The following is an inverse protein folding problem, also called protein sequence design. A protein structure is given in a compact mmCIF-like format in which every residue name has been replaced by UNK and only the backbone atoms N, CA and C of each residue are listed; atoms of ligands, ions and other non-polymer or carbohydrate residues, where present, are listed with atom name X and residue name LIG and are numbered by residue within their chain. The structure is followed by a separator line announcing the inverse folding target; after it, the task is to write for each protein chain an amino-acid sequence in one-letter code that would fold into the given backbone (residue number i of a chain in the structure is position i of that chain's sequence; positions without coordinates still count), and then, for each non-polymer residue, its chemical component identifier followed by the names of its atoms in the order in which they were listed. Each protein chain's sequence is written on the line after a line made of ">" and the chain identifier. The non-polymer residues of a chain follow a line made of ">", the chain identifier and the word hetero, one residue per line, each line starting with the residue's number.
data_IF_574185323100
#
_entry.id   IF_574185323100
#
_cell.length_a   1.000
_cell.length_b   1.000
_cell.length_c   1.000
_cell.angle_alpha   90.00
_cell.angle_beta   90.00
_cell.angle_gamma   90.00
#
_symmetry.space_group_name_H-M   'P 1'
#
loop_
_entity.id
_entity.type
_entity.pdbx_description
1 polymer ?
#
# COMPACT_ATOMS: atom_id res chain seq x y z
N UNK A 1 7.92 -5.27 -4.80
CA UNK A 1 9.01 -6.69 -4.33
C UNK A 1 8.67 -7.80 -5.07
N UNK A 2 6.90 -8.50 -4.72
CA UNK A 2 6.75 -9.32 -5.71
C UNK A 2 7.46 -8.85 -7.28
N UNK A 3 7.00 -8.15 -8.00
CA UNK A 3 7.10 -8.11 -9.13
C UNK A 3 8.54 -8.16 -9.81
N UNK A 4 9.14 -7.80 -8.58
CA UNK A 4 10.95 -7.40 -9.13
C UNK A 4 11.31 -9.16 -8.50
N UNK A 5 10.94 -9.63 -7.48
CA UNK A 5 11.42 -11.26 -7.54
C UNK A 5 10.86 -12.53 -8.69
N UNK A 6 9.71 -11.89 -9.64
CA UNK A 6 9.16 -12.51 -10.46
C UNK A 6 9.76 -12.07 -11.71
N UNK A 7 10.20 -10.80 -11.66
CA UNK A 7 11.19 -10.74 -12.91
C UNK A 7 12.61 -11.35 -13.34
N UNK A 8 13.12 -11.44 -11.69
CA UNK A 8 14.20 -12.64 -11.63
C UNK A 8 14.21 -13.87 -11.84
N UNK A 9 13.06 -14.19 -11.37
CA UNK A 9 12.89 -16.10 -11.65
C UNK A 9 12.71 -16.07 -13.18
N UNK A 10 11.80 -15.22 -13.95
CA UNK A 10 11.88 -14.74 -15.32
C UNK A 10 13.33 -14.73 -15.80
N UNK A 11 14.24 -14.35 -15.42
CA UNK A 11 15.48 -14.19 -15.86
C UNK A 11 16.72 -14.81 -15.30
N UNK A 12 15.94 -16.25 -15.02
CA UNK A 12 16.73 -17.12 -14.74
C UNK A 12 17.39 -16.71 -13.40
N UNK A 13 17.32 -16.04 -12.15
CA UNK A 13 17.80 -16.31 -11.77
C UNK A 13 17.06 -17.34 -10.31
N UNK A 14 17.93 -17.66 -9.26
CA UNK A 14 17.29 -18.30 -7.87
C UNK A 14 16.80 -17.02 -6.95
N UNK A 15 15.52 -17.32 -6.60
CA UNK A 15 14.96 -16.01 -5.61
C UNK A 15 14.03 -17.20 -4.66
N UNK A 16 14.48 -16.26 -3.60
CA UNK A 16 13.39 -16.77 -2.12
C UNK A 16 12.50 -15.57 -2.14
N UNK A 17 11.28 -16.02 -1.81
CA UNK A 17 10.50 -14.26 -1.59
C UNK A 17 9.87 -14.81 -0.02
N UNK A 18 9.61 -13.93 0.85
CA UNK A 18 9.15 -14.05 2.51
C UNK A 18 8.27 -12.81 2.85
N UNK A 19 7.13 -13.17 2.57
CA UNK A 19 6.49 -12.09 3.36
C UNK A 19 6.48 -12.33 4.97
N UNK A 20 6.71 -11.33 5.88
CA UNK A 20 7.27 -11.39 7.08
C UNK A 20 5.70 -11.40 7.76
N UNK A 21 5.04 -10.54 7.32
CA UNK A 21 3.67 -10.28 7.89
C UNK A 21 2.94 -11.23 7.95
N UNK A 22 2.65 -12.19 7.00
CA UNK A 22 1.94 -13.63 6.17
C UNK A 22 2.20 -13.96 7.70
N UNK A 23 3.38 -14.39 8.78
CA UNK A 23 4.12 -15.40 9.51
C UNK A 23 3.60 -14.70 10.74
N UNK A 24 3.87 -13.47 11.12
CA UNK A 24 4.06 -12.87 12.33
C UNK A 24 3.57 -13.17 13.83
N UNK A 25 2.04 -14.12 13.44
CA UNK A 25 1.96 -14.81 14.47
C UNK A 25 2.29 -15.82 15.14
N UNK A 26 3.62 -16.53 14.62
CA UNK A 26 4.52 -17.27 15.08
C UNK A 26 5.45 -16.31 16.15
N UNK A 27 5.82 -17.08 17.55
CA UNK A 27 6.61 -16.85 18.55
C UNK A 27 7.99 -16.42 18.12
N UNK A 28 8.37 -16.93 17.17
CA UNK A 28 9.79 -17.53 16.47
C UNK A 28 9.73 -17.36 15.06
N UNK A 29 10.42 -15.77 15.03
CA UNK A 29 10.53 -15.20 13.70
C UNK A 29 11.01 -16.55 12.34
N UNK A 30 12.62 -16.70 13.09
CA UNK A 30 13.36 -17.75 12.40
C UNK A 30 12.81 -19.06 11.90
N UNK A 31 11.85 -19.72 12.33
CA UNK A 31 11.23 -20.77 12.02
C UNK A 31 10.36 -20.74 10.29
N UNK A 32 9.64 -20.09 10.92
CA UNK A 32 8.38 -19.35 9.45
C UNK A 32 9.54 -19.34 8.64
N UNK A 33 10.80 -18.47 8.68
CA UNK A 33 11.41 -17.67 7.61
C UNK A 33 12.40 -19.01 7.08
N UNK A 34 12.93 -20.00 7.72
CA UNK A 34 13.57 -21.23 7.37
C UNK A 34 12.70 -22.09 6.79
N UNK A 35 11.55 -22.53 6.88
CA UNK A 35 10.24 -23.10 6.64
C UNK A 35 10.21 -22.74 4.78
N UNK A 36 10.05 -20.96 4.68
CA UNK A 36 9.84 -20.59 3.36
C UNK A 36 10.99 -20.80 2.46
N UNK A 37 11.87 -20.38 3.37
CA UNK A 37 13.41 -20.38 2.48
C UNK A 37 13.22 -22.09 2.08
N UNK A 38 13.47 -22.62 2.88
CA UNK A 38 13.73 -24.38 2.85
C UNK A 38 13.02 -24.91 1.79
N UNK A 39 11.85 -24.71 1.81
CA UNK A 39 10.52 -25.04 0.71
C UNK A 39 10.88 -24.15 -0.49
N UNK A 40 11.31 -23.14 -0.90
CA UNK A 40 11.49 -22.72 -2.08
C UNK A 40 12.75 -22.83 -2.43
N UNK A 41 14.00 -22.65 -1.98
CA UNK A 41 14.92 -24.10 -2.32
C UNK A 41 14.42 -25.60 -2.82
N UNK A 42 13.39 -25.92 -2.21
CA UNK A 42 13.50 -26.77 -3.06
C UNK A 42 12.63 -27.41 -4.09
N UNK A 43 11.23 -26.26 -4.09
CA UNK A 43 10.91 -26.10 -5.54
C UNK A 43 11.92 -25.82 -6.80
N UNK A 44 12.61 -25.02 -6.24
CA UNK A 44 13.84 -24.74 -7.58
C UNK A 44 15.14 -25.62 -7.55
N UNK A 45 14.78 -27.15 -7.14
CA UNK A 45 15.31 -28.06 -7.24
C UNK A 45 17.17 -28.29 -6.83
N UNK A 46 17.16 -26.60 -5.82
CA UNK A 46 18.57 -26.64 -5.33
C UNK A 46 18.61 -27.48 -3.78
N UNK A 47 17.71 -27.63 -3.49
CA UNK A 47 17.45 -28.90 -2.12
C UNK A 47 16.74 -29.98 -2.40
N UNK A 48 17.20 -31.22 -1.99
CA UNK A 48 16.10 -32.38 -1.67
C UNK A 48 15.75 -32.57 -0.34
N UNK A 49 14.75 -31.02 0.39
CA UNK A 49 14.60 -31.46 1.67
C UNK A 49 13.18 -32.03 1.63
N UNK A 50 12.86 -32.56 3.21
CA UNK A 50 11.64 -33.58 3.68
C UNK A 50 11.08 -32.33 4.98
N UNK A 51 9.87 -31.99 5.01
CA UNK A 51 9.75 -31.25 6.32
C UNK A 51 8.99 -32.38 6.99
N UNK A 52 7.99 -32.97 6.74
CA UNK A 52 7.05 -34.03 7.32
C UNK A 52 8.22 -34.91 8.36
N UNK A 53 9.37 -35.14 8.28
CA UNK A 53 10.44 -35.95 9.40
C UNK A 53 10.51 -34.67 10.80
N UNK A 54 10.86 -33.38 10.42
CA UNK A 54 11.19 -32.22 11.16
C UNK A 54 10.11 -32.43 12.14
N UNK A 55 8.35 -32.23 11.53
CA UNK A 55 7.72 -31.78 12.61
C UNK A 55 7.08 -33.29 13.42
N UNK A 56 7.43 -34.50 12.98
CA UNK A 56 7.62 -35.78 13.81
C UNK A 56 8.37 -35.63 14.82
N UNK A 57 9.81 -34.88 14.64
CA UNK A 57 10.79 -35.40 16.15
C UNK A 57 10.55 -33.20 16.28
N UNK A 58 9.67 -33.60 17.52
CA UNK A 58 9.57 -31.98 17.74
C UNK A 58 10.34 -31.93 19.51
N UNK A 59 11.25 -31.31 19.54
CA UNK A 59 11.55 -30.65 20.57
C UNK A 59 12.47 -29.28 19.69
N UNK A 60 13.31 -28.89 18.74
CA UNK A 60 13.74 -28.16 18.44
C UNK A 60 13.76 -27.65 16.90
N UNK A 61 12.15 -27.48 16.51
CA UNK A 61 12.07 -27.48 15.08
C UNK A 61 13.51 -26.66 14.20
N UNK A 62 13.67 -25.63 14.90
CA UNK A 62 14.83 -24.91 14.40
C UNK A 62 16.07 -25.47 14.34
N UNK A 63 16.62 -26.46 14.93
CA UNK A 63 17.63 -26.36 15.01
C UNK A 63 17.95 -27.98 13.95
N UNK A 64 16.88 -28.40 14.31
CA UNK A 64 16.49 -29.69 13.18
C UNK A 64 16.48 -29.76 11.88
N UNK A 65 15.82 -28.58 11.94
CA UNK A 65 15.95 -27.96 10.29
C UNK A 65 16.86 -27.28 9.45
N UNK A 66 17.97 -26.65 10.20
CA UNK A 66 19.20 -26.52 10.08
C UNK A 66 19.71 -27.68 9.89
N UNK A 67 19.88 -28.79 10.53
CA UNK A 67 20.91 -30.14 11.02
C UNK A 67 20.58 -30.81 9.41
N UNK A 68 18.89 -31.03 8.87
CA UNK A 68 18.51 -31.71 7.89
C UNK A 68 18.66 -31.13 6.48
N UNK A 69 19.24 -29.34 6.60
CA UNK A 69 19.34 -28.94 5.16
C UNK A 69 20.87 -28.88 5.18
N UNK A 70 21.88 -29.32 5.98
CA UNK A 70 23.15 -29.44 5.66
C UNK A 70 23.03 -30.45 4.86
N UNK A 71 22.99 -31.82 5.77
CA UNK A 71 22.80 -33.17 4.81
C UNK A 71 22.05 -33.30 3.71
N UNK A 72 21.06 -32.75 3.16
CA UNK A 72 20.60 -32.28 1.83
C UNK A 72 21.90 -31.66 0.89
N UNK A 73 21.98 -30.78 1.85
CA UNK A 73 22.87 -29.95 0.42
C UNK A 73 24.19 -30.50 0.46
N UNK A 74 24.95 -31.19 1.24
CA UNK A 74 26.21 -31.56 1.10
C UNK A 74 26.35 -33.24 0.09
N UNK A 75 25.08 -33.40 0.64
CA UNK A 75 25.21 -35.29 -0.19
C UNK A 75 23.75 -35.12 -0.44
N UNK A 76 23.62 -35.95 -1.72
CA UNK A 76 21.70 -36.05 -2.49
C UNK A 76 21.35 -37.21 -1.82
N UNK A 77 21.72 -37.85 -0.90
CA UNK A 77 21.08 -38.77 -0.13
C UNK A 77 20.74 -38.55 1.56
N UNK A 78 19.45 -38.64 2.54
CA UNK A 78 19.66 -38.52 3.64
C UNK A 78 19.58 -40.17 4.09
N UNK A 79 20.23 -40.11 5.55
CA UNK A 79 19.71 -41.47 6.14
C UNK A 79 18.85 -40.32 7.66
N UNK A 80 17.94 -40.45 7.94
CA UNK A 80 17.29 -39.63 8.78
C UNK A 80 17.87 -40.54 10.14
N UNK A 81 18.15 -41.93 10.00
CA UNK A 81 18.12 -42.79 11.44
C UNK A 81 19.09 -42.44 12.66
N UNK A 82 19.94 -41.56 12.80
CA UNK A 82 20.97 -41.19 13.49
C UNK A 82 20.41 -40.07 14.39
N UNK A 83 18.95 -39.30 14.57
CA UNK A 83 18.53 -38.55 15.25
C UNK A 83 17.58 -39.19 16.01
N UNK A 84 17.33 -40.70 16.51
CA UNK A 84 16.45 -41.40 16.97
C UNK A 84 16.16 -41.60 18.27
N UNK A 85 17.37 -40.80 18.94
CA UNK A 85 17.89 -40.98 20.75
C UNK A 85 17.22 -39.51 21.27
N UNK A 86 16.44 -39.65 21.81
CA UNK A 86 15.61 -39.06 23.10
C UNK A 86 14.17 -38.02 22.81
N UNK A 87 13.72 -39.35 23.08
CA UNK A 87 12.17 -37.78 22.84
C UNK A 87 12.08 -37.58 25.04
N UNK A 88 11.49 -36.61 25.04
CA UNK A 88 10.11 -36.43 26.25
C UNK A 88 9.30 -34.83 25.61
N UNK A 89 8.63 -35.28 25.52
CA UNK A 89 7.64 -33.42 25.14
C UNK A 89 7.04 -32.78 26.42
N UNK A 90 8.24 -32.13 26.73
CA UNK A 90 7.94 -30.82 27.08
C UNK A 90 8.41 -29.73 26.36
N UNK A 91 7.23 -28.84 26.23
CA UNK A 91 7.15 -27.47 25.24
C UNK A 91 8.50 -26.72 25.64
N UNK A 92 9.44 -26.58 25.17
CA UNK A 92 10.56 -25.84 24.47
C UNK A 92 10.44 -24.91 23.80
N UNK A 93 10.56 -23.25 24.28
CA UNK A 93 10.12 -22.37 23.53
C UNK A 93 11.75 -22.20 22.77
N UNK A 94 12.28 -21.00 22.26
CA UNK A 94 13.39 -20.90 21.41
C UNK A 94 14.39 -20.90 22.53
N UNK A 95 15.55 -21.56 22.35
CA UNK A 95 16.66 -21.97 23.43
C UNK A 95 16.60 -20.69 24.65
N UNK A 96 16.09 -20.93 26.02
CA UNK A 96 16.75 -20.20 26.83
C UNK A 96 18.33 -21.44 26.69
N UNK A 97 19.45 -21.11 26.18
CA UNK A 97 20.34 -21.24 25.52
C UNK A 97 20.74 -21.76 27.83
N UNK A 98 20.30 -22.58 28.40
CA UNK A 98 20.74 -22.96 29.54
C UNK A 98 21.98 -23.48 30.14
N UNK A 99 22.67 -24.45 28.83
CA UNK A 99 23.64 -25.07 28.85
C UNK A 99 24.51 -24.47 27.87
N UNK A 100 25.67 -24.69 28.43
CA UNK A 100 26.98 -24.86 27.32
C UNK A 100 26.45 -25.40 26.21
N UNK A 101 26.21 -27.14 26.60
CA UNK A 101 25.83 -27.65 25.11
C UNK A 101 25.28 -27.56 23.90
N UNK A 102 24.28 -26.82 24.76
CA UNK A 102 22.95 -26.44 23.66
C UNK A 102 23.62 -25.31 22.60
N UNK A 103 24.33 -24.08 23.45
CA UNK A 103 24.96 -23.42 22.86
C UNK A 103 25.66 -23.93 21.28
N UNK A 104 26.42 -25.26 22.09
CA UNK A 104 27.64 -25.61 21.09
C UNK A 104 26.36 -25.80 20.39
N UNK A 105 25.45 -26.71 20.06
CA UNK A 105 25.09 -27.38 19.06
C UNK A 105 24.02 -26.33 18.30
N UNK A 106 23.62 -25.38 18.69
CA UNK A 106 23.38 -23.94 17.76
C UNK A 106 24.47 -23.94 16.64
N UNK A 107 25.33 -23.20 17.85
CA UNK A 107 26.72 -22.88 16.64
C UNK A 107 26.91 -23.75 15.62
N UNK A 108 27.32 -24.88 16.21
CA UNK A 108 27.48 -26.10 14.84
C UNK A 108 26.84 -26.06 13.66
N UNK A 109 25.13 -26.32 14.26
CA UNK A 109 23.97 -26.42 13.36
C UNK A 109 24.14 -24.87 12.44
N UNK A 110 24.33 -23.69 12.72
CA UNK A 110 24.32 -22.63 11.93
C UNK A 110 25.88 -22.27 10.61
N UNK A 111 26.64 -22.87 11.56
CA UNK A 111 27.96 -23.25 11.17
C UNK A 111 28.11 -24.14 9.51
N UNK A 112 27.43 -24.89 10.04
CA UNK A 112 27.19 -25.91 8.67
C UNK A 112 26.31 -25.69 8.15
N UNK A 113 24.66 -24.71 8.23
CA UNK A 113 23.59 -24.13 7.74
C UNK A 113 24.62 -23.39 6.46
N UNK A 114 25.11 -21.94 7.00
CA UNK A 114 26.27 -21.76 6.40
C UNK A 114 27.21 -22.02 5.14
N UNK A 115 28.02 -23.58 5.70
CA UNK A 115 28.21 -24.20 4.80
C UNK A 115 27.39 -24.75 3.53
N UNK A 116 26.72 -25.50 4.09
CA UNK A 116 25.30 -25.88 3.07
C UNK A 116 25.11 -24.69 2.06
N UNK A 117 24.86 -23.25 2.53
CA UNK A 117 24.27 -22.45 1.52
C UNK A 117 25.52 -22.06 0.58
N UNK A 118 26.39 -21.68 1.01
CA UNK A 118 27.87 -21.64 0.64
C UNK A 118 27.89 -23.35 -0.92
N UNK A 119 27.31 -23.78 -0.90
CA UNK A 119 27.66 -25.12 -1.59
C UNK A 119 26.70 -24.94 -2.66
N UNK A 120 25.22 -24.22 -1.97
CA UNK A 120 23.83 -24.09 -2.83
C UNK A 120 24.81 -22.84 -4.04
N UNK A 121 25.13 -22.20 -3.88
CA UNK A 121 25.44 -20.59 -4.29
C UNK A 121 26.99 -21.21 -5.38
N UNK A 122 27.69 -22.49 -4.77
CA UNK A 122 28.63 -22.55 -5.73
C UNK A 122 27.83 -23.54 -6.97
N UNK A 123 26.87 -24.55 -7.04
CA UNK A 123 26.36 -24.89 -7.89
C UNK A 123 25.61 -24.02 -8.77
N UNK A 124 24.77 -22.55 -7.97
CA UNK A 124 24.49 -21.32 -9.06
C UNK A 124 25.35 -20.89 -10.30
N UNK A 125 26.87 -21.27 -10.19
CA UNK A 125 27.97 -20.97 -10.91
C UNK A 125 27.81 -19.68 -11.16
N UNK A 126 28.30 -18.80 -10.36
CA UNK A 126 28.36 -17.53 -10.30
C UNK A 126 27.22 -16.43 -10.36
N UNK A 127 25.69 -17.07 -10.51
CA UNK A 127 24.78 -16.64 -10.53
C UNK A 127 24.29 -16.48 -8.92
N UNK A 128 23.89 -15.18 -8.55
CA UNK A 128 23.40 -14.98 -6.86
C UNK A 128 22.22 -15.78 -6.47
N UNK A 129 21.49 -15.79 -5.35
CA UNK A 129 20.56 -16.59 -4.65
C UNK A 129 20.05 -14.97 -3.90
N UNK A 130 19.10 -14.70 -4.99
CA UNK A 130 18.14 -13.28 -3.74
C UNK A 130 16.92 -14.08 -3.03
N UNK A 131 17.33 -13.20 -1.85
CA UNK A 131 16.36 -13.76 -0.25
C UNK A 131 15.40 -12.15 -0.81
N UNK A 132 14.45 -11.71 -0.55
CA UNK A 132 13.06 -10.89 -0.91
C UNK A 132 12.56 -10.95 0.79
N UNK A 133 12.97 -9.89 1.56
CA UNK A 133 12.01 -10.17 2.63
C UNK A 133 11.12 -9.02 2.51
N UNK A 134 9.79 -9.32 2.52
CA UNK A 134 8.68 -8.22 2.35
C UNK A 134 8.33 -7.76 4.00
N UNK A 135 7.30 -6.48 3.72
CA UNK A 135 6.49 -5.83 4.90
C UNK A 135 7.24 -6.05 6.14
N UNK A 136 7.56 -6.26 6.36
CA UNK A 136 8.63 -6.43 8.32
C UNK A 136 8.19 -4.93 9.18
N UNK A 137 7.64 -3.81 8.48
CA UNK A 137 7.28 -2.59 8.89
C UNK A 137 5.73 -3.00 9.85
N UNK A 138 4.82 -3.80 9.45
CA UNK A 138 3.77 -4.33 9.48
C UNK A 138 3.48 -5.50 10.51
N UNK A 139 5.06 -6.03 10.29
CA UNK A 139 5.48 -7.40 11.81
C UNK A 139 4.56 -6.22 13.43
N UNK A 140 4.45 -6.87 14.29
CA UNK A 140 4.42 -7.43 15.52
C UNK A 140 5.91 -6.34 15.79
N UNK A 141 6.44 -5.33 16.43
CA UNK A 141 7.67 -4.86 16.67
C UNK A 141 8.69 -6.10 17.10
N UNK A 142 8.40 -6.66 18.07
CA UNK A 142 9.93 -7.69 18.49
C UNK A 142 10.05 -8.55 17.67
N UNK A 143 9.01 -9.01 16.87
CA UNK A 143 8.88 -10.13 15.60
C UNK A 143 9.48 -9.32 14.27
N UNK A 144 9.49 -8.25 13.95
CA UNK A 144 10.34 -7.93 12.99
C UNK A 144 11.64 -7.84 13.62
N UNK A 145 12.08 -7.38 14.92
CA UNK A 145 13.32 -7.00 15.17
C UNK A 145 14.03 -8.44 15.26
N UNK A 146 13.22 -9.47 15.82
CA UNK A 146 14.30 -10.68 16.42
C UNK A 146 14.19 -11.88 14.98
N UNK A 147 13.70 -11.07 13.87
CA UNK A 147 13.70 -12.27 12.56
C UNK A 147 15.25 -11.02 12.01
N UNK A 148 15.25 -10.18 11.59
CA UNK A 148 16.47 -9.31 11.52
C UNK A 148 17.76 -9.93 12.76
N UNK A 149 17.49 -9.87 13.63
CA UNK A 149 18.64 -10.10 14.23
C UNK A 149 18.76 -11.87 13.86
N UNK A 150 18.04 -12.25 14.15
CA UNK A 150 18.29 -14.06 13.43
C UNK A 150 18.63 -14.41 12.04
N UNK A 151 18.23 -13.45 10.52
CA UNK A 151 18.80 -13.48 9.54
C UNK A 151 20.04 -12.89 9.30
N UNK A 152 20.75 -12.22 10.17
CA UNK A 152 21.70 -11.20 10.07
C UNK A 152 22.98 -12.22 9.92
N UNK A 153 22.83 -13.42 10.45
CA UNK A 153 23.89 -14.39 10.75
C UNK A 153 24.16 -15.05 9.19
N UNK A 154 23.53 -14.79 8.07
CA UNK A 154 23.41 -15.33 6.75
C UNK A 154 23.80 -14.40 5.70
N UNK A 155 23.63 -12.74 6.73
CA UNK A 155 24.28 -11.66 5.07
C UNK A 155 25.58 -12.08 4.78
N UNK A 156 26.80 -12.66 5.36
CA UNK A 156 28.18 -12.55 4.94
C UNK A 156 28.27 -13.51 3.99
N UNK A 157 27.47 -13.77 3.47
CA UNK A 157 27.83 -15.36 2.39
C UNK A 157 27.67 -14.83 1.48
N UNK A 158 29.05 -14.47 0.78
CA UNK A 158 29.45 -14.22 -0.77
C UNK A 158 28.02 -15.09 -1.95
N UNK A 159 27.62 -14.22 -2.43
CA UNK A 159 26.48 -14.96 -3.67
C UNK A 159 24.93 -14.88 -2.90
N UNK A 160 24.54 -14.59 -1.74
CA UNK A 160 22.95 -13.98 -1.26
C UNK A 160 23.55 -12.86 -1.43
N UNK A 161 22.15 -12.61 -1.69
CA UNK A 161 21.25 -11.20 -2.00
C UNK A 161 20.11 -10.80 -1.33
N UNK A 162 20.29 -10.25 -0.43
CA UNK A 162 18.80 -9.96 0.60
C UNK A 162 19.05 -8.66 -0.02
N UNK A 163 17.33 -8.71 -0.21
CA UNK A 163 16.22 -7.53 -0.76
C UNK A 163 15.58 -7.25 0.29
N UNK A 164 15.26 -6.46 1.17
CA UNK A 164 14.27 -5.89 1.88
C UNK A 164 13.58 -4.59 1.63
N UNK A 165 12.33 -5.10 2.11
CA UNK A 165 11.02 -3.69 1.99
C UNK A 165 10.85 -3.71 2.74
N UNK A 166 10.69 -2.75 3.21
CA UNK A 166 11.00 -1.91 4.38
C UNK A 166 10.35 -0.55 4.70
N UNK A 167 9.21 0.33 5.25
CA UNK A 167 9.33 1.93 5.56
C UNK A 167 10.35 2.17 6.49
N UNK A 168 11.31 2.59 6.27
CA UNK A 168 12.25 2.89 6.86
C UNK A 168 11.86 3.82 8.47
N UNK A 169 11.60 4.71 8.18
CA UNK A 169 10.72 5.56 9.33
C UNK A 169 9.91 4.84 10.44
N UNK A 170 9.13 4.20 10.15
CA UNK A 170 8.23 3.00 10.55
C UNK A 170 8.96 1.89 11.40
N UNK A 171 10.14 1.24 10.30
CA UNK A 171 10.52 0.84 11.16
C UNK A 171 11.44 1.08 12.59
N UNK A 172 12.06 2.51 11.97
CA UNK A 172 12.90 2.89 12.60
C UNK A 172 12.31 3.46 14.24
N UNK A 173 11.00 3.71 14.23
CA UNK A 173 9.85 4.05 15.14
C UNK A 173 9.98 2.37 16.11
N UNK A 174 9.72 1.47 15.40
CA UNK A 174 9.58 0.63 16.13
C UNK A 174 10.82 -0.15 16.69
N UNK A 175 11.84 0.00 16.27
CA UNK A 175 13.28 0.13 17.13
C UNK A 175 13.51 0.77 18.09
N UNK A 176 12.77 2.06 17.99
CA UNK A 176 13.04 3.07 19.37
C UNK A 176 12.20 2.23 20.56
N UNK A 177 10.53 2.36 19.98
CA UNK A 177 9.82 1.84 21.07
C UNK A 177 10.38 0.50 21.59
N UNK A 178 11.34 -0.10 21.17
CA UNK A 178 11.40 -1.90 21.65
C UNK A 178 12.44 -1.41 22.68
N UNK A 179 13.69 -0.70 22.11
CA UNK A 179 15.19 -0.35 22.79
C UNK A 179 14.94 1.24 24.53
N UNK A 180 13.65 1.32 23.98
CA UNK A 180 14.06 3.10 24.69
C UNK A 180 13.61 4.44 24.32
N UNK A 181 13.20 5.18 24.05
CA UNK A 181 13.52 6.64 24.26
C UNK A 181 14.52 7.26 24.30
N UNK A 182 15.11 7.75 22.52
CA UNK A 182 16.36 8.09 22.92
C UNK A 182 17.57 7.07 21.67
N UNK A 183 16.93 6.23 21.46
CA UNK A 183 17.69 5.14 21.01
C UNK A 183 17.68 5.68 19.44
N UNK A 184 18.85 5.53 18.87
CA UNK A 184 19.55 5.41 17.75
C UNK A 184 18.69 4.78 16.51
N UNK A 185 17.55 4.50 16.24
CA UNK A 185 16.94 3.12 15.11
C UNK A 185 17.46 3.29 14.21
N UNK A 186 17.92 4.67 13.74
CA UNK A 186 18.73 4.79 11.93
C UNK A 186 20.14 4.42 12.32
N UNK A 187 20.75 4.41 13.58
CA UNK A 187 21.98 3.77 13.67
C UNK A 187 22.28 2.47 13.64
N UNK A 188 21.38 1.54 14.19
CA UNK A 188 20.71 0.28 14.37
C UNK A 188 20.19 -0.13 12.76
N UNK A 189 19.53 0.20 12.13
CA UNK A 189 19.04 -0.25 10.83
C UNK A 189 20.86 -0.33 9.77
N UNK A 190 21.85 0.55 9.81
CA UNK A 190 22.39 0.83 9.38
C UNK A 190 23.54 -0.60 9.47
N UNK A 191 22.92 -1.73 10.60
CA UNK A 191 23.90 -2.47 10.91
C UNK A 191 23.34 -4.16 10.14
N UNK A 192 22.58 -3.61 8.92
CA UNK A 192 21.62 -4.95 8.26
C UNK A 192 21.79 -4.53 6.94
N UNK A 193 21.55 -3.18 6.80
CA UNK A 193 21.70 -2.86 5.60
C UNK A 193 22.69 -1.84 4.57
N UNK A 194 23.41 -2.38 3.68
CA UNK A 194 24.78 -2.08 3.21
C UNK A 194 24.56 -1.29 2.16
N UNK A 195 22.86 -1.37 1.61
CA UNK A 195 22.91 -0.15 0.22
C UNK A 195 21.44 -0.15 0.35
N UNK A 196 21.25 1.06 0.60
CA UNK A 196 19.40 1.30 0.36
C UNK A 196 19.41 2.43 -1.01
N UNK A 197 18.00 1.70 -1.13
CA UNK A 197 17.51 2.37 -2.65
C UNK A 197 15.95 3.04 -2.87
N UNK A 198 15.59 4.28 -2.56
CA UNK A 198 14.51 4.61 -2.32
C UNK A 198 13.58 4.65 -3.88
N UNK A 199 12.33 4.19 -3.91
CA UNK A 199 11.69 4.28 -4.76
C UNK A 199 11.45 5.35 -5.01
N UNK A 200 11.43 6.06 -6.45
CA UNK A 200 10.77 7.32 -7.10
C UNK A 200 9.61 7.21 -6.57
N UNK A 201 8.48 8.43 -6.52
CA UNK A 201 7.33 8.85 -6.33
C UNK A 201 6.45 8.53 -7.60
N UNK A 202 5.65 7.96 -8.12
CA UNK A 202 5.39 7.99 -9.32
C UNK A 202 4.49 9.07 -9.77
N UNK A 203 4.94 9.40 -10.85
CA UNK A 203 3.98 10.73 -11.44
C UNK A 203 2.59 10.57 -11.39
N UNK A 204 1.85 11.53 -10.25
CA UNK A 204 -0.10 11.23 -10.37
C UNK A 204 -0.28 11.08 -11.47
N UNK A 205 -0.30 11.89 -12.35
CA UNK A 205 -1.07 11.75 -13.91
C UNK A 205 -0.43 10.27 -14.61
N UNK A 206 0.47 9.40 -13.99
CA UNK A 206 0.70 8.11 -15.23
C UNK A 206 0.25 7.41 -13.99
N UNK A 207 0.27 7.34 -12.70
CA UNK A 207 -0.95 6.42 -12.17
C UNK A 207 -2.02 6.42 -12.38
N UNK A 208 -2.73 7.72 -12.36
CA UNK A 208 -3.94 7.56 -12.71
C UNK A 208 -4.58 7.26 -13.95
N UNK A 209 -3.37 7.12 -14.93
CA UNK A 209 -3.73 6.61 -16.32
C UNK A 209 -3.32 5.20 -15.69
N UNK A 210 -2.81 4.46 -15.12
CA UNK A 210 -2.69 2.89 -14.86
C UNK A 210 -3.64 2.88 -13.98
N UNK A 211 -4.32 3.46 -13.34
CA UNK A 211 -5.45 3.03 -12.18
C UNK A 211 -6.57 3.01 -13.43
N UNK A 212 -6.99 4.27 -14.31
CA UNK A 212 -8.28 4.05 -15.17
C UNK A 212 -8.13 2.84 -16.02
N UNK A 213 -7.08 1.96 -16.28
CA UNK A 213 -6.88 0.74 -17.02
C UNK A 213 -6.97 -0.54 -15.97
N UNK A 214 -6.20 -0.16 -14.91
CA UNK A 214 -6.12 -1.12 -13.91
C UNK A 214 -7.49 -1.65 -13.43
N UNK A 215 -8.65 -0.51 -13.19
CA UNK A 215 -10.21 -0.47 -12.94
C UNK A 215 -11.42 -0.57 -14.03
N UNK A 216 -10.69 -0.26 -15.32
CA UNK A 216 -12.08 -0.70 -16.13
C UNK A 216 -12.90 0.07 -16.04
N UNK A 217 -12.17 1.60 -15.96
CA UNK A 217 -13.29 2.97 -15.65
C UNK A 217 -13.65 3.21 -16.97
N UNK A 218 -14.67 2.63 -17.15
CA UNK A 218 -15.49 2.73 -18.55
C UNK A 218 -16.85 2.26 -18.32
N UNK A 219 -17.79 3.25 -18.96
CA UNK A 219 -19.05 2.29 -19.39
C UNK A 219 -19.44 2.43 -20.41
N UNK A 220 -19.72 0.85 -20.53
CA UNK A 220 -20.66 0.25 -22.27
C UNK A 220 -22.03 0.33 -22.27
N UNK A 221 -22.63 0.85 -21.22
CA UNK A 221 -24.08 1.51 -21.79
C UNK A 221 -23.95 1.71 -22.64
N UNK A 222 -24.85 1.40 -23.67
CA UNK A 222 -25.15 2.34 -25.05
C UNK A 222 -26.07 3.42 -24.88
N UNK A 223 -26.94 3.09 -23.50
CA UNK A 223 -27.69 4.53 -23.28
C UNK A 223 -27.04 5.46 -23.00
N UNK A 224 -26.19 5.58 -21.69
CA UNK A 224 -25.54 5.99 -20.85
C UNK A 224 -24.40 6.69 -21.49
N UNK A 225 -23.76 6.20 -22.26
CA UNK A 225 -22.58 6.09 -22.95
C UNK A 225 -22.12 7.94 -22.97
N UNK A 226 -23.19 8.38 -23.56
CA UNK A 226 -22.51 10.27 -23.74
C UNK A 226 -22.37 11.10 -22.73
N UNK A 227 -23.30 10.83 -21.49
CA UNK A 227 -23.84 11.19 -20.36
C UNK A 227 -22.44 11.17 -19.25
N UNK A 228 -22.05 9.66 -19.73
CA UNK A 228 -20.97 8.72 -18.75
C UNK A 228 -19.47 9.91 -19.65
N UNK A 229 -19.21 9.83 -20.88
CA UNK A 229 -18.42 10.59 -21.76
C UNK A 229 -17.69 11.95 -20.64
N UNK A 230 -18.79 12.77 -20.74
CA UNK A 230 -19.02 14.14 -20.46
C UNK A 230 -18.80 13.76 -18.87
N UNK A 231 -19.42 12.46 -18.21
CA UNK A 231 -18.95 13.09 -16.67
C UNK A 231 -17.66 12.75 -16.33
N UNK A 232 -17.38 11.45 -16.94
CA UNK A 232 -15.72 10.75 -16.42
C UNK A 232 -14.75 12.07 -17.56
N UNK A 233 -14.85 12.93 -18.79
CA UNK A 233 -13.89 14.16 -18.81
C UNK A 233 -14.03 14.95 -17.92
N UNK A 234 -14.75 15.54 -17.24
CA UNK A 234 -14.92 16.70 -16.12
C UNK A 234 -14.35 15.98 -14.63
N UNK A 235 -14.42 14.86 -14.19
CA UNK A 235 -13.72 14.27 -13.46
C UNK A 235 -12.55 14.18 -13.65
N UNK A 236 -11.58 13.94 -14.50
CA UNK A 236 -10.55 14.07 -15.07
C UNK A 236 -9.72 15.34 -15.29
N UNK A 237 -10.56 16.87 -15.38
CA UNK A 237 -10.31 17.56 -15.47
C UNK A 237 -9.82 17.80 -14.09
N UNK A 238 -11.09 17.96 -13.27
CA UNK A 238 -10.75 18.55 -11.89
C UNK A 238 -10.05 17.53 -11.04
N UNK A 239 -9.80 16.46 -11.47
CA UNK A 239 -8.70 15.57 -10.64
C UNK A 239 -7.04 16.33 -11.28
N UNK A 240 -6.91 16.58 -12.33
CA UNK A 240 -5.73 17.61 -12.52
C UNK A 240 -5.66 18.13 -11.88
N UNK A 241 -6.52 19.55 -12.27
CA UNK A 241 -5.88 20.58 -10.92
C UNK A 241 -5.73 20.21 -9.24
N UNK A 242 -6.95 19.16 -8.99
CA UNK A 242 -6.81 18.47 -7.51
C UNK A 242 -5.43 18.31 -7.31
N UNK A 243 -4.89 17.49 -7.86
CA UNK A 243 -3.34 16.47 -8.00
C UNK A 243 -2.23 17.10 -7.98
N UNK A 244 -2.88 18.58 -8.77
CA UNK A 244 -0.94 19.78 -8.43
C UNK A 244 -1.74 20.51 -7.17
N UNK A 245 -2.39 20.41 -6.18
CA UNK A 245 -2.58 21.29 -5.33
C UNK A 245 -2.42 20.98 -4.00
N UNK A 246 -3.40 19.26 -4.07
CA UNK A 246 -2.75 18.57 -2.93
C UNK A 246 -1.97 17.28 -3.14
N UNK A 247 -0.48 16.96 -2.15
CA UNK A 247 0.20 16.02 -1.74
C UNK A 247 -0.74 14.93 -1.83
N UNK A 248 -1.19 13.84 -2.60
CA UNK A 248 -1.66 12.98 -2.66
C UNK A 248 -0.80 11.70 -2.53
N UNK A 249 -0.96 11.19 -1.60
CA UNK A 249 -0.35 9.81 -1.44
C UNK A 249 -1.20 8.52 -2.71
N UNK A 250 -0.10 7.68 -3.03
CA UNK A 250 -0.56 7.05 -3.83
C UNK A 250 -1.96 6.07 -3.22
N UNK A 251 -2.12 5.67 -2.17
CA UNK A 251 -3.19 5.06 -1.55
C UNK A 251 -4.75 5.70 -1.88
N UNK A 252 -4.48 7.27 -1.52
CA UNK A 252 -5.75 8.16 -1.31
C UNK A 252 -5.69 8.41 -2.81
N UNK A 253 -4.57 8.41 -3.69
CA UNK A 253 -5.53 8.56 -5.16
C UNK A 253 -5.78 7.16 -5.91
N UNK A 254 -5.52 5.67 -5.54
CA UNK A 254 -6.19 4.82 -5.61
C UNK A 254 -7.82 4.51 -5.22
N UNK A 255 -7.81 5.39 -3.60
CA UNK A 255 -9.06 5.06 -2.70
C UNK A 255 -10.09 5.79 -3.70
N UNK A 256 -9.92 7.19 -4.48
CA UNK A 256 -10.48 8.15 -5.15
C UNK A 256 -11.16 7.33 -6.18
N UNK A 257 -10.38 6.50 -7.07
CA UNK A 257 -10.96 6.16 -8.33
C UNK A 257 -11.10 5.01 -8.17
N UNK A 258 -10.86 4.02 -7.10
CA UNK A 258 -11.86 3.09 -7.02
C UNK A 258 -13.09 3.48 -6.39
N UNK A 259 -13.51 4.06 -5.53
CA UNK A 259 -14.36 5.01 -4.91
C UNK A 259 -15.56 5.65 -6.43
N UNK A 260 -14.86 6.39 -7.24
CA UNK A 260 -15.43 6.92 -8.70
C UNK A 260 -16.11 5.90 -9.36
N UNK A 261 -15.37 4.60 -9.41
CA UNK A 261 -16.06 3.45 -10.78
C UNK A 261 -16.87 3.30 -10.11
N UNK A 262 -17.03 2.97 -8.93
CA UNK A 262 -18.10 1.93 -8.43
C UNK A 262 -19.09 2.85 -8.03
N UNK A 263 -19.35 4.17 -7.68
CA UNK A 263 -20.18 5.31 -7.67
C UNK A 263 -20.85 4.92 -9.28
N UNK A 264 -19.95 5.41 -10.17
CA UNK A 264 -20.59 5.65 -11.23
C UNK A 264 -21.13 4.56 -11.94
N UNK A 265 -20.96 3.01 -11.58
CA UNK A 265 -21.52 1.76 -12.19
C UNK A 265 -23.00 2.01 -11.56
N UNK A 266 -23.07 2.63 -9.93
CA UNK A 266 -24.35 2.91 -9.76
C UNK A 266 -25.28 3.28 -10.06
N UNK A 267 -24.52 4.50 -10.31
CA UNK A 267 -25.95 5.38 -10.85
C UNK A 267 -26.74 5.72 -12.20
N UNK A 268 -27.65 6.33 -12.31
CA UNK A 268 -28.34 6.23 -13.44
C UNK A 268 -28.15 7.49 -14.55
N UNK A 269 -28.76 6.97 -15.61
CA UNK A 269 -27.75 7.97 -16.48
C UNK A 269 -28.02 9.32 -16.43
N UNK A 270 -29.19 9.75 -15.23
CA UNK A 270 -29.16 11.09 -15.00
C UNK A 270 -28.51 11.59 -14.19
N UNK A 271 -27.76 11.17 -13.22
CA UNK A 271 -27.09 11.46 -12.13
C UNK A 271 -25.33 11.57 -12.60
N UNK A 272 -25.25 11.08 -13.51
CA UNK A 272 -23.94 10.75 -14.34
C UNK A 272 -23.49 12.47 -14.51
N UNK A 273 -24.82 12.97 -14.53
CA UNK A 273 -24.41 14.30 -15.09
C UNK A 273 -23.68 15.18 -13.50
N UNK A 274 -23.59 14.55 -12.56
CA UNK A 274 -23.43 15.42 -10.93
C UNK A 274 -21.80 14.78 -11.31
N UNK A 275 -21.09 13.97 -11.81
CA UNK A 275 -20.05 13.48 -11.54
C UNK A 275 -18.84 14.33 -11.28
N UNK A 276 -18.28 15.64 -11.99
CA UNK A 276 -17.16 16.81 -11.36
C UNK A 276 -17.78 17.01 -9.90
N UNK A 277 -18.86 16.99 -9.01
CA UNK A 277 -18.87 17.26 -7.98
C UNK A 277 -18.96 16.27 -7.08
N UNK A 278 -19.01 15.23 -7.57
CA UNK A 278 -19.04 13.65 -7.23
C UNK A 278 -17.19 13.56 -6.86
N UNK A 279 -16.54 14.02 -7.66
CA UNK A 279 -14.93 14.30 -7.72
C UNK A 279 -14.07 15.38 -6.85
N UNK A 280 -14.88 16.32 -6.44
CA UNK A 280 -14.61 17.66 -6.00
C UNK A 280 -14.98 16.59 -4.51
N UNK A 281 -16.03 16.20 -4.24
CA UNK A 281 -16.55 15.86 -2.58
C UNK A 281 -15.75 14.95 -2.25
N UNK A 282 -15.16 13.97 -3.19
CA UNK A 282 -14.64 12.69 -2.68
C UNK A 282 -13.06 13.28 -2.37
N UNK A 283 -12.15 13.72 -3.02
CA UNK A 283 -11.01 14.93 -2.81
C UNK A 283 -11.32 15.50 -1.39
N UNK A 284 -11.75 16.58 -1.24
CA UNK A 284 -12.07 17.04 0.12
C UNK A 284 -12.63 16.28 1.16
N UNK A 285 -13.62 15.14 0.82
CA UNK A 285 -13.64 14.40 2.14
C UNK A 285 -12.17 14.19 2.61
N UNK A 286 -10.76 13.13 2.14
CA UNK A 286 -10.22 13.03 1.96
C UNK A 286 -8.97 14.32 2.89
N UNK A 287 -8.40 15.45 1.40
CA UNK A 287 -7.99 16.34 2.10
C UNK A 287 -8.51 17.59 2.64
N UNK A 288 -9.30 17.79 2.98
CA UNK A 288 -10.41 18.59 3.73
C UNK A 288 -11.37 18.41 4.24
N UNK A 289 -11.17 17.87 5.12
CA UNK A 289 -12.63 17.42 5.99
C UNK A 289 -13.91 18.51 6.77
N UNK A 290 -13.04 19.66 6.76
CA UNK A 290 -14.15 21.01 7.49
C UNK A 290 -14.54 21.19 6.44
N UNK A 291 -13.54 21.71 5.49
CA UNK A 291 -14.57 22.11 3.65
C UNK A 291 -15.89 21.05 3.17
N UNK A 292 -15.51 19.72 3.07
CA UNK A 292 -16.23 18.83 2.85
C UNK A 292 -17.21 18.86 3.59
N UNK A 293 -17.56 19.14 5.00
CA UNK A 293 -18.43 19.46 6.24
C UNK A 293 -19.23 20.60 5.68
N UNK A 294 -18.80 21.76 5.36
CA UNK A 294 -19.01 23.05 5.16
C UNK A 294 -20.15 23.46 4.30
N UNK A 295 -19.44 22.48 2.92
CA UNK A 295 -20.10 22.24 1.52
C UNK A 295 -21.19 21.21 1.81
N UNK A 296 -21.54 20.09 2.67
CA UNK A 296 -22.43 19.13 2.96
C UNK A 296 -23.41 19.68 3.71
N UNK A 297 -23.22 20.39 4.49
CA UNK A 297 -24.01 21.39 5.86
C UNK A 297 -25.04 22.00 5.62
N UNK A 298 -24.92 22.76 3.88
CA UNK A 298 -25.38 24.12 3.50
C UNK A 298 -24.65 25.56 4.55
N UNK A 299 -23.67 25.19 4.75
CA UNK A 299 -23.53 26.36 5.80
C UNK A 299 -22.21 27.16 5.15
N UNK A 300 -22.21 27.10 3.89
CA UNK A 300 -21.16 27.49 2.97
C UNK A 300 -21.48 29.38 2.79
N UNK A 301 -21.53 30.47 2.74
CA UNK A 301 -22.00 31.81 2.01
C UNK A 301 -21.09 31.92 1.30
N UNK A 302 -21.43 32.98 0.02
CA UNK A 302 -20.45 33.39 -1.29
C UNK A 302 -19.82 33.94 -0.54
N UNK A 303 -19.34 34.45 0.62
CA UNK A 303 -17.93 34.99 1.20
C UNK A 303 -17.29 34.16 1.66
N UNK A 304 -17.73 33.49 2.28
CA UNK A 304 -16.77 32.01 2.81
C UNK A 304 -16.70 31.29 2.19
N UNK A 305 -17.16 31.14 0.85
CA UNK A 305 -16.93 29.91 -0.05
C UNK A 305 -15.76 30.84 -0.57
N UNK A 306 -15.68 32.62 -1.08
CA UNK A 306 -14.42 33.04 -1.74
C UNK A 306 -13.58 32.95 -1.02
N UNK A 307 -13.74 33.43 0.65
CA UNK A 307 -12.63 33.67 1.15
C UNK A 307 -11.43 32.13 1.93
N UNK A 308 -12.42 31.64 1.06
CA UNK A 308 -12.15 29.94 2.01
C UNK A 308 -11.31 29.35 0.49
N UNK A 309 -11.77 29.33 -1.17
CA UNK A 309 -11.08 28.86 -2.19
C UNK A 309 -9.76 30.12 -1.91
N UNK A 310 -10.02 31.61 -1.99
CA UNK A 310 -8.52 32.64 -1.83
C UNK A 310 -7.87 31.64 -0.95
N UNK A 311 -8.28 31.37 0.31
CA UNK A 311 -7.28 30.75 1.17
C UNK A 311 -6.41 29.11 1.14
N UNK A 312 -7.20 28.63 0.65
CA UNK A 312 -7.06 27.13 0.55
C UNK A 312 -6.37 26.38 -0.94
N UNK A 313 -7.26 27.13 -1.85
CA UNK A 313 -7.21 27.21 -3.07
C UNK A 313 -5.65 27.56 -3.94
N UNK A 314 -6.15 28.91 -3.61
CA UNK A 314 -5.20 29.74 -4.63
C UNK A 314 -3.78 30.11 -3.61
N UNK A 315 -3.51 30.29 -2.46
CA UNK A 315 -2.29 30.38 -2.18
C UNK A 315 -1.40 28.75 -2.14
N UNK A 316 -2.09 27.77 -2.74
CA UNK A 316 -1.12 26.83 -3.36
C UNK A 316 -0.96 26.33 -4.60
N UNK A 317 -1.55 27.31 -5.48
CA UNK A 317 -1.23 27.18 -6.51
C UNK A 317 0.02 27.12 -7.33
N UNK A 318 1.40 26.47 -7.59
CA UNK A 318 2.40 27.42 -8.28
C UNK A 318 2.72 28.19 -9.29
N UNK A 319 1.43 28.23 -9.68
CA UNK A 319 1.06 28.75 -11.26
C UNK A 319 -0.31 29.38 -11.18
N UNK A 320 -0.26 30.14 -12.06
CA UNK A 320 -2.12 31.18 -11.91
C UNK A 320 -3.01 30.16 -13.06
N UNK A 321 -4.03 29.45 -12.13
CA UNK A 321 -5.11 28.77 -12.93
C UNK A 321 -5.56 29.90 -13.61
N UNK A 322 -5.72 28.90 -14.98
CA UNK A 322 -6.50 29.63 -16.01
C UNK A 322 -7.94 30.33 -15.21
N UNK A 323 -8.22 31.40 -15.92
CA UNK A 323 -9.24 32.22 -14.79
C UNK A 323 -10.68 31.45 -15.41
N UNK A 324 -10.94 30.67 -16.28
CA UNK A 324 -11.72 29.71 -16.70
C UNK A 324 -11.88 28.74 -15.74
N UNK A 325 -11.16 28.24 -14.95
CA UNK A 325 -11.13 26.88 -14.18
C UNK A 325 -11.42 27.48 -12.74
N UNK A 326 -11.19 29.00 -12.35
CA UNK A 326 -11.81 29.56 -11.04
C UNK A 326 -12.90 29.86 -11.56
N UNK A 327 -13.58 29.96 -12.22
CA UNK A 327 -15.03 30.68 -12.38
C UNK A 327 -15.71 29.29 -12.84
N UNK A 328 -15.03 28.22 -13.30
CA UNK A 328 -16.00 26.83 -13.14
C UNK A 328 -16.15 26.30 -11.65
N UNK A 329 -15.07 26.38 -10.89
CA UNK A 329 -14.73 25.73 -9.70
C UNK A 329 -15.96 26.43 -8.70
N UNK A 330 -16.11 27.95 -9.19
CA UNK A 330 -16.63 28.79 -7.93
C UNK A 330 -18.59 28.49 -8.74
N UNK A 331 -18.40 28.51 -9.48
CA UNK A 331 -19.74 28.25 -10.42
C UNK A 331 -20.52 26.58 -9.95
N UNK A 332 -19.69 25.84 -10.01
CA UNK A 332 -20.09 24.19 -9.29
C UNK A 332 -20.36 24.36 -7.62
N UNK A 333 -19.31 25.26 -7.01
CA UNK A 333 -19.60 25.15 -5.68
C UNK A 333 -20.91 26.15 -5.07
N UNK A 334 -21.14 26.97 -6.19
CA UNK A 334 -22.71 27.97 -5.81
C UNK A 334 -23.87 26.87 -6.65
N UNK A 335 -23.82 26.54 -7.72
CA UNK A 335 -24.38 25.43 -8.24
C UNK A 335 -24.90 24.26 -7.47
N UNK A 336 -24.76 24.04 -6.37
CA UNK A 336 -24.86 22.86 -5.37
C UNK A 336 -25.25 23.66 -4.51
N UNK A 337 -26.13 24.78 -3.94
CA UNK A 337 -26.70 25.28 -3.19
C UNK A 337 -27.83 25.20 -3.35
N UNK A 338 -29.10 25.18 -2.11
CA UNK A 338 -29.82 25.11 -2.34
C UNK A 338 -30.72 27.05 -2.67
N UNK A 339 -30.07 27.32 -3.32
CA UNK A 339 -30.50 29.04 -3.65
C UNK A 339 -31.05 28.90 -5.41
N UNK A 340 -32.25 29.62 -5.28
CA UNK A 340 -32.50 29.58 -6.52
C UNK A 340 -32.00 31.18 -7.38
N UNK A 341 -31.04 30.62 -8.13
CA UNK A 341 -30.06 31.72 -8.73
C UNK A 341 -30.79 32.00 -10.27
N UNK A 342 -31.44 31.60 -10.52
CA UNK A 342 -32.39 32.40 -11.69
C UNK A 342 -33.50 33.23 -11.09
N UNK A 343 -33.85 33.58 -9.56
CA UNK A 343 -34.43 34.69 -9.04
C UNK A 343 -33.50 35.50 -9.04
N UNK A 344 -32.16 35.19 -8.54
CA UNK A 344 -31.40 36.12 -8.37
C UNK A 344 -30.64 36.91 -9.33
N UNK A 345 -30.39 36.37 -10.74
CA UNK A 345 -30.44 36.33 -11.62
C UNK A 345 -31.58 38.04 -12.15
N UNK A 346 -32.27 38.16 -11.85
CA UNK A 346 -33.74 38.67 -12.33
C UNK A 346 -33.74 40.02 -11.23
N UNK A 347 -32.94 39.79 -10.12
CA UNK A 347 -33.03 41.08 -9.11
C UNK A 347 -31.41 41.66 -9.09
N UNK A 348 -30.60 41.61 -9.52
CA UNK A 348 -28.97 42.27 -9.40
C UNK A 348 -29.16 43.48 -10.93
N UNK A 349 -28.80 44.53 -10.51
CA UNK A 349 -28.99 45.31 -11.56
C UNK A 349 -27.34 45.33 -12.46
N UNK A 350 -25.92 44.53 -11.74
CA UNK A 350 -25.49 44.48 -12.66
C UNK A 350 -25.10 43.51 -13.66
N UNK A 351 -24.82 43.67 -14.59
CA UNK A 351 -24.82 43.02 -16.11
C UNK A 351 -23.87 41.48 -15.48
N UNK A 352 -22.93 42.04 -15.47
CA UNK A 352 -22.08 40.52 -14.79
C UNK A 352 -22.57 39.92 -14.00
N UNK A 353 -22.77 40.24 -12.93
CA UNK A 353 -23.61 39.55 -11.86
C UNK A 353 -24.62 38.59 -12.37
N UNK A 354 -25.32 39.79 -13.40
CA UNK A 354 -26.47 38.97 -14.02
C UNK A 354 -26.51 37.70 -14.54
N UNK A 355 -24.98 37.71 -15.49
CA UNK A 355 -24.48 37.06 -16.60
C UNK A 355 -24.11 35.44 -16.00
N UNK A 356 -23.59 35.59 -14.64
CA UNK A 356 -22.50 34.78 -13.60
C UNK A 356 -24.06 34.00 -12.95
N UNK A 357 -24.93 34.51 -12.61
CA UNK A 357 -26.03 33.65 -11.85
C UNK A 357 -27.09 33.45 -12.46
N UNK A 358 -27.45 33.58 -14.31
CA UNK A 358 -27.57 32.94 -15.70
C UNK A 358 -27.12 32.25 -15.96
N UNK A 359 -25.85 31.64 -15.77
CA UNK A 359 -24.87 30.73 -16.22
C UNK A 359 -24.85 29.59 -14.96
N UNK A 360 -25.03 29.78 -13.50
CA UNK A 360 -25.05 29.36 -12.40
C UNK A 360 -26.90 28.86 -12.62
N UNK A 361 -28.36 29.33 -13.38
CA UNK A 361 -29.05 28.79 -13.24
C UNK A 361 -29.05 27.48 -14.64
N UNK A 362 -28.08 27.86 -15.50
CA UNK A 362 -28.12 27.40 -16.34
C UNK A 362 -27.53 25.96 -15.81
N UNK A 363 -26.48 26.04 -15.19
CA UNK A 363 -25.65 24.78 -14.71
C UNK A 363 -26.75 24.02 -13.69
N UNK A 364 -27.51 24.50 -13.01
CA UNK A 364 -28.84 24.38 -12.01
C UNK A 364 -29.94 23.42 -13.14
N UNK A 365 -29.89 24.39 -14.15
CA UNK A 365 -30.91 23.22 -15.28
C UNK A 365 -30.29 21.97 -15.57
N UNK A 366 -29.67 22.00 -15.74
CA UNK A 366 -28.82 20.85 -16.48
C UNK A 366 -28.60 19.73 -15.46
N UNK A 367 -28.87 20.28 -14.02
CA UNK A 367 -28.83 19.60 -12.57
C UNK A 367 -30.63 18.89 -12.28
N UNK A 368 -31.19 19.95 -12.16
CA UNK A 368 -32.29 19.57 -12.13
C UNK A 368 -33.22 18.65 -13.23
N UNK A 369 -33.70 17.27 -12.25
CA UNK A 369 -35.12 16.96 -11.57
C UNK A 369 -34.44 15.82 -10.47
N UNK A 370 -34.44 16.43 -9.01
CA UNK A 370 -35.11 16.90 -8.21
C UNK A 370 -34.88 17.49 -7.13
N UNK A 371 -34.73 19.04 -6.54
CA UNK A 371 -33.91 19.81 -5.56
C UNK A 371 -34.25 19.13 -4.09
N UNK A 372 -33.39 19.67 -3.08
CA UNK A 372 -32.97 19.18 -1.81
C UNK A 372 -32.83 17.81 -1.32
N UNK A 373 -33.71 16.46 -2.37
CA UNK A 373 -32.85 15.47 -2.29
C UNK A 373 -31.59 15.25 -2.66
N UNK A 374 -31.01 15.89 -3.54
CA UNK A 374 -29.84 15.81 -4.27
C UNK A 374 -28.57 15.81 -3.36
N UNK A 375 -28.49 16.98 -2.88
CA UNK A 375 -27.26 17.12 -2.02
C UNK A 375 -27.56 16.61 -0.85
N UNK A 376 -28.28 16.26 -0.41
CA UNK A 376 -28.83 14.96 0.34
C UNK A 376 -28.44 13.63 0.31
N UNK A 377 -28.64 13.18 -1.11
CA UNK A 377 -28.45 12.12 -1.87
C UNK A 377 -27.30 11.99 -2.33
N UNK A 378 -26.48 12.81 -2.38
CA UNK A 378 -24.96 12.49 -2.56
C UNK A 378 -24.21 12.55 -1.20
N UNK A 379 -24.59 13.52 -0.22
CA UNK A 379 -24.30 13.33 0.84
C UNK A 379 -24.57 11.36 1.23
N UNK A 380 -25.91 11.24 1.32
CA UNK A 380 -26.14 10.04 1.71
C UNK A 380 -25.22 8.87 0.65
N UNK A 381 -24.83 8.84 -0.33
CA UNK A 381 -23.55 8.30 -1.10
C UNK A 381 -22.61 7.94 -0.65
N UNK A 382 -22.01 9.26 -0.31
CA UNK A 382 -20.74 9.36 -0.23
C UNK A 382 -20.86 9.27 1.28
N UNK A 383 -21.53 9.38 1.77
CA UNK A 383 -21.71 8.69 3.69
C UNK A 383 -21.61 7.14 3.75
N UNK A 384 -23.07 6.54 2.49
CA UNK A 384 -22.80 5.22 2.53
C UNK A 384 -21.44 4.63 2.18
N UNK A 385 -20.72 5.17 1.36
CA UNK A 385 -19.22 4.74 0.96
C UNK A 385 -18.39 5.15 2.40
N UNK A 386 -19.02 4.82 3.30
CA UNK A 386 -17.80 4.20 4.01
C UNK A 386 -17.16 3.11 4.26
N UNK A 387 -16.41 2.21 3.19
CA UNK A 387 -16.08 1.64 3.08
C UNK A 387 -14.57 1.61 3.95
N UNK A 388 -14.46 1.22 5.16
CA UNK A 388 -13.81 0.95 6.00
C UNK A 388 -12.70 0.62 5.72
N UNK A 389 -11.32 0.83 5.62
CA UNK A 389 -10.35 0.25 5.08
C UNK A 389 -9.86 -0.96 5.06
#
# INVERSE_FOLDING_TARGET
>A
MKRWAEELRQNKESVVFFNAWDCDFVEKPLLPFLYNFLQQLKEQGLVKYNFKEDIKNCGDITVTCLKNFIDVASSGIINIDDLKEKTDAHAIKLPKISTLEEYKQLQDALFKFKSGLNEIVKRLKGKNLYIFIDELERCRPTFAIELLEAIKHLFNIKGLVFILGIDRNQLKHTISNIYGCGMDGEGYLRRFIDIELELPQPNIKDYSNYLNKKFEIENKSTHAYRNWIIGYSEFLRFWEIFSELYDFQLREVEQIFVKFNAITKILDEKIIKITPVLALLMILKIKDPVLYNNFTLDKLTEQNANDFLTKNFFSKLKNAPDEIIVNDFVKICMALHPTDYRLLSYKVQDKTKENFYSELSKMQQYVQSCDIDRVQYLKNMISCISLIP
#
